data_IF_258350570899
#
_entry.id   IF_258350570899
#
_cell.length_a   1.000
_cell.length_b   1.000
_cell.length_c   1.000
_cell.angle_alpha   90.00
_cell.angle_beta   90.00
_cell.angle_gamma   90.00
#
_symmetry.space_group_name_H-M   'P 1'
#
loop_
_entity.id
_entity.type
_entity.pdbx_description
1 polymer ?
#
# COMPACT_ATOMS: atom_id res chain seq x y z
N UNK A 1 -31.78 14.91 -59.02
CA UNK A 1 -31.47 14.73 -58.06
C UNK A 1 -32.49 14.07 -56.53
N UNK A 2 -32.47 13.27 -56.66
CA UNK A 2 -33.30 13.23 -55.47
C UNK A 2 -32.63 13.47 -53.86
N UNK A 3 -33.28 15.18 -53.32
CA UNK A 3 -32.25 15.09 -52.19
C UNK A 3 -32.71 15.03 -50.89
N UNK A 4 -34.27 13.99 -51.24
CA UNK A 4 -34.36 12.93 -49.49
C UNK A 4 -33.70 11.92 -49.44
N UNK A 5 -33.46 11.31 -50.75
CA UNK A 5 -32.53 10.06 -50.92
C UNK A 5 -30.75 10.27 -50.32
N UNK A 6 -30.40 11.70 -50.79
CA UNK A 6 -29.31 12.08 -50.38
C UNK A 6 -29.11 12.15 -48.60
N UNK A 7 -30.13 13.05 -48.60
CA UNK A 7 -29.89 13.03 -46.94
C UNK A 7 -30.20 11.69 -45.87
N UNK A 8 -31.03 10.79 -46.52
CA UNK A 8 -31.30 9.18 -46.16
C UNK A 8 -29.96 8.71 -46.05
N UNK A 9 -29.50 8.95 -46.95
CA UNK A 9 -28.16 8.07 -47.18
C UNK A 9 -26.77 8.39 -46.09
N UNK A 10 -26.85 9.66 -45.91
CA UNK A 10 -26.13 10.92 -44.77
C UNK A 10 -26.04 10.57 -43.63
N UNK A 11 -27.39 10.64 -43.18
CA UNK A 11 -28.02 9.96 -41.52
C UNK A 11 -27.74 8.63 -41.83
N UNK A 12 -27.92 7.34 -42.17
CA UNK A 12 -27.28 5.64 -42.55
C UNK A 12 -25.98 5.88 -42.54
N UNK A 13 -25.17 6.68 -43.37
CA UNK A 13 -23.49 6.69 -43.09
C UNK A 13 -23.04 7.10 -41.53
N UNK A 14 -23.89 8.32 -40.91
CA UNK A 14 -23.48 8.88 -40.15
C UNK A 14 -23.92 7.95 -38.83
N UNK A 15 -24.88 7.37 -38.26
CA UNK A 15 -25.48 6.09 -37.84
C UNK A 15 -24.33 4.73 -37.43
N UNK A 16 -23.93 4.66 -38.76
CA UNK A 16 -23.05 3.46 -38.90
C UNK A 16 -21.69 3.53 -38.36
N UNK A 17 -21.49 5.19 -38.67
CA UNK A 17 -20.12 5.79 -37.79
C UNK A 17 -19.97 5.60 -36.46
N UNK A 18 -21.06 6.38 -36.25
CA UNK A 18 -21.35 6.60 -34.06
C UNK A 18 -21.46 5.17 -34.09
N UNK A 19 -22.02 4.06 -34.77
CA UNK A 19 -21.99 2.36 -34.15
C UNK A 19 -20.31 1.91 -33.85
N UNK A 20 -19.72 2.02 -35.18
CA UNK A 20 -18.62 1.91 -35.47
C UNK A 20 -17.47 2.14 -34.67
N UNK A 21 -17.79 3.72 -34.07
CA UNK A 21 -16.83 4.16 -32.87
C UNK A 21 -17.18 3.88 -31.75
N UNK A 22 -18.89 3.49 -31.03
CA UNK A 22 -19.27 3.08 -30.01
C UNK A 22 -18.17 1.52 -29.82
N UNK A 23 -18.48 0.75 -30.84
CA UNK A 23 -17.84 -0.74 -31.22
C UNK A 23 -16.37 -0.20 -30.73
N UNK A 24 -15.92 0.39 -31.64
CA UNK A 24 -14.05 0.37 -30.98
C UNK A 24 -13.76 1.11 -29.87
N UNK A 25 -14.52 1.80 -29.08
CA UNK A 25 -14.37 2.47 -27.94
C UNK A 25 -14.34 1.43 -27.11
N UNK A 26 -15.35 0.28 -26.86
CA UNK A 26 -15.90 -0.89 -26.07
C UNK A 26 -14.54 -1.81 -26.09
N UNK A 27 -14.19 -1.88 -27.27
CA UNK A 27 -13.24 -2.83 -27.83
C UNK A 27 -11.93 -2.39 -27.09
N UNK A 28 -12.05 -1.19 -26.86
CA UNK A 28 -10.69 -0.22 -26.41
C UNK A 28 -10.85 -0.45 -24.82
N UNK A 29 -11.78 -0.56 -24.05
CA UNK A 29 -11.99 -0.64 -22.90
C UNK A 29 -12.02 -2.03 -22.60
N UNK A 30 -12.62 -3.28 -23.22
CA UNK A 30 -12.20 -4.24 -23.05
C UNK A 30 -10.85 -4.77 -23.17
N UNK A 31 -10.19 -4.56 -24.30
CA UNK A 31 -8.80 -4.64 -24.56
C UNK A 31 -7.71 -4.03 -23.60
N UNK A 32 -8.13 -3.05 -22.72
CA UNK A 32 -7.45 -2.50 -21.22
C UNK A 32 -7.80 -3.42 -20.46
N UNK A 33 -9.25 -4.35 -20.28
CA UNK A 33 -9.40 -5.34 -19.31
C UNK A 33 -8.98 -6.65 -19.47
N UNK A 34 -8.71 -7.03 -20.86
CA UNK A 34 -7.70 -7.99 -20.98
C UNK A 34 -6.69 -8.34 -20.51
N UNK A 35 -6.65 -8.93 -19.46
CA UNK A 35 -5.66 -10.11 -18.75
C UNK A 35 -4.65 -10.04 -19.53
N UNK A 36 -3.32 -9.35 -19.12
CA UNK A 36 -1.99 -9.93 -20.27
C UNK A 36 -2.41 -11.14 -19.90
N UNK A 37 -2.14 -12.23 -20.70
CA UNK A 37 -2.59 -14.05 -20.40
C UNK A 37 -0.93 -14.02 -19.02
N UNK A 38 -2.04 -14.23 -17.94
CA UNK A 38 -1.34 -14.37 -16.67
C UNK A 38 0.14 -15.39 -17.16
N UNK A 39 -0.13 -16.18 -17.42
CA UNK A 39 0.49 -17.01 -17.73
C UNK A 39 1.62 -16.91 -18.77
N UNK A 40 1.66 -16.13 -19.89
CA UNK A 40 2.70 -15.54 -20.67
C UNK A 40 3.70 -14.79 -19.77
N UNK A 41 2.76 -13.46 -18.86
CA UNK A 41 3.54 -12.96 -18.25
C UNK A 41 4.48 -13.45 -17.02
N UNK A 42 4.14 -14.30 -16.15
CA UNK A 42 4.38 -15.45 -15.03
C UNK A 42 6.09 -16.37 -16.26
N UNK A 43 5.34 -16.69 -17.48
CA UNK A 43 6.64 -17.15 -17.99
C UNK A 43 7.86 -15.98 -18.16
N UNK A 44 7.41 -14.88 -18.66
CA UNK A 44 8.46 -13.87 -18.99
C UNK A 44 9.19 -13.90 -17.33
N UNK A 45 8.69 -13.15 -16.35
CA UNK A 45 9.31 -12.94 -15.41
C UNK A 45 10.04 -14.24 -15.19
N UNK A 46 9.90 -15.62 -15.28
CA UNK A 46 10.55 -16.84 -14.79
C UNK A 46 12.15 -17.20 -15.70
N UNK A 47 11.90 -16.29 -16.78
CA UNK A 47 12.98 -16.33 -17.65
C UNK A 47 14.01 -15.38 -17.70
N UNK A 48 13.58 -14.68 -16.67
CA UNK A 48 14.11 -13.35 -15.81
C UNK A 48 15.00 -13.71 -14.61
N UNK A 49 14.28 -14.74 -14.08
CA UNK A 49 15.37 -15.25 -12.58
C UNK A 49 14.14 -14.70 -11.68
N UNK A 50 12.97 -14.48 -11.77
CA UNK A 50 11.98 -13.95 -10.89
C UNK A 50 10.85 -15.12 -10.88
N UNK A 51 10.74 -15.34 -9.46
CA UNK A 51 9.45 -16.29 -9.04
C UNK A 51 8.49 -16.07 -8.62
N UNK A 52 7.18 -16.33 -8.82
CA UNK A 52 6.08 -15.15 -7.89
C UNK A 52 5.61 -16.47 -6.50
N UNK A 53 5.69 -16.15 -5.57
CA UNK A 53 4.97 -17.50 -4.18
C UNK A 53 3.93 -16.71 -3.79
N UNK A 54 3.47 -15.72 -4.20
CA UNK A 54 1.87 -14.85 -3.85
C UNK A 54 1.37 -14.34 -5.01
N UNK A 55 -0.57 -14.63 -4.48
CA UNK A 55 -1.52 -14.15 -5.31
C UNK A 55 -1.68 -12.74 -6.01
N UNK A 56 -1.33 -12.52 -7.30
CA UNK A 56 -1.00 -11.29 -7.67
C UNK A 56 -2.50 -10.34 -7.14
N UNK A 57 -2.73 -8.97 -6.24
CA UNK A 57 -3.99 -8.97 -6.03
C UNK A 57 -4.65 -7.82 -7.20
N UNK A 58 -5.97 -8.11 -7.12
CA UNK A 58 -6.53 -7.17 -7.57
C UNK A 58 -7.12 -5.55 -7.05
N UNK A 59 -7.16 -4.66 -7.56
CA UNK A 59 -6.91 -3.59 -7.19
C UNK A 59 -7.90 -2.18 -7.57
N UNK A 60 -8.10 -1.17 -7.13
CA UNK A 60 -9.14 -0.10 -7.70
C UNK A 60 -8.10 0.86 -8.55
N UNK A 61 -8.31 1.00 -9.78
CA UNK A 61 -7.83 1.34 -10.70
C UNK A 61 -6.99 3.23 -10.53
N UNK A 62 -7.99 3.65 -9.28
CA UNK A 62 -7.81 4.95 -8.94
C UNK A 62 -7.47 4.81 -7.14
N UNK A 63 -6.69 6.20 -6.78
CA UNK A 63 -6.46 6.13 -5.01
C UNK A 63 -6.35 7.71 -5.14
N UNK A 64 -6.55 8.30 -3.77
CA UNK A 64 -5.91 9.67 -3.63
C UNK A 64 -4.66 9.78 -3.55
N UNK A 65 -4.07 10.80 -3.66
CA UNK A 65 -3.09 11.46 -2.99
C UNK A 65 -2.67 11.77 -1.64
N UNK A 66 -2.23 11.25 -0.47
CA UNK A 66 -3.03 11.29 1.17
C UNK A 66 -1.75 12.38 1.48
N UNK A 67 -2.09 13.79 2.27
CA UNK A 67 -1.72 14.19 3.30
C UNK A 67 -1.44 13.94 4.67
N UNK A 68 -0.38 13.78 4.92
CA UNK A 68 -0.19 13.19 6.46
C UNK A 68 -0.06 13.93 7.49
N UNK A 69 -0.92 13.79 8.75
CA UNK A 69 -0.85 14.58 10.00
C UNK A 69 -0.36 13.31 11.07
N UNK A 70 0.46 13.81 11.82
CA UNK A 70 1.05 13.23 13.05
C UNK A 70 0.51 13.51 13.94
N UNK A 71 0.19 12.12 15.16
CA UNK A 71 -0.61 12.05 16.13
C UNK A 71 0.09 11.55 17.09
N UNK A 72 -0.18 11.78 18.44
CA UNK A 72 0.40 10.75 19.38
C UNK A 72 -0.50 11.21 20.76
N UNK A 73 -0.51 9.86 21.57
CA UNK A 73 -1.04 9.85 23.04
C UNK A 73 -0.30 11.26 23.86
N UNK A 74 -1.15 11.93 24.54
CA UNK A 74 -0.34 12.00 26.13
C UNK A 74 -0.04 11.38 26.64
N UNK A 75 1.43 12.34 27.31
CA UNK A 75 2.49 10.92 28.61
C UNK A 75 1.51 11.25 29.66
N UNK A 76 0.35 11.93 29.78
CA UNK A 76 -0.34 11.63 30.86
C UNK A 76 -1.34 10.74 30.69
N UNK A 77 -1.92 10.65 29.46
CA UNK A 77 -2.93 9.22 29.30
C UNK A 77 -1.83 7.64 28.80
N UNK A 78 -0.94 7.90 28.72
CA UNK A 78 -0.62 6.76 28.71
C UNK A 78 -0.31 6.24 30.32
N UNK A 79 0.14 6.81 31.25
CA UNK A 79 0.61 6.76 32.24
C UNK A 79 -0.47 6.27 33.29
N UNK A 80 -1.38 7.14 32.64
CA UNK A 80 -3.02 6.49 33.63
C UNK A 80 -3.79 5.11 33.40
N UNK A 81 -3.72 5.12 32.41
CA UNK A 81 -3.83 3.76 31.54
C UNK A 81 -2.92 2.34 31.88
N UNK A 82 -1.73 2.79 32.43
CA UNK A 82 -0.22 1.80 32.26
C UNK A 82 -0.48 1.63 34.19
N UNK A 83 -1.57 2.31 34.83
CA UNK A 83 -1.85 2.69 36.19
C UNK A 83 -2.69 1.40 36.45
N UNK A 84 -3.78 1.91 36.04
CA UNK A 84 -5.44 1.07 35.62
C UNK A 84 -4.85 -0.49 35.34
N UNK A 85 -4.37 -0.73 34.14
CA UNK A 85 -4.26 -2.13 33.45
C UNK A 85 -2.92 -2.58 33.50
N UNK A 86 -2.42 -3.94 34.20
CA UNK A 86 -1.16 -4.35 33.88
C UNK A 86 -0.83 -5.23 32.64
N UNK A 87 -0.39 -4.50 31.92
CA UNK A 87 0.02 -5.15 30.82
C UNK A 87 1.72 -5.51 30.79
N UNK A 88 1.18 -7.26 31.14
CA UNK A 88 2.41 -7.53 30.92
C UNK A 88 2.22 -8.96 30.16
N UNK A 89 3.79 -9.66 29.81
CA UNK A 89 3.94 -10.96 28.33
C UNK A 89 5.24 -11.15 29.30
N UNK A 90 5.08 -12.81 29.11
CA UNK A 90 5.56 -13.78 30.42
C UNK A 90 7.26 -13.26 29.05
N UNK A 91 8.49 -14.02 30.43
CA UNK A 91 9.76 -13.58 29.21
C UNK A 91 9.78 -15.02 28.01
N UNK A 92 10.41 -14.40 27.24
CA UNK A 92 10.51 -15.29 26.15
C UNK A 92 8.99 -16.08 25.43
N UNK A 93 7.71 -15.18 25.23
CA UNK A 93 6.45 -14.98 25.30
C UNK A 93 6.76 -14.99 23.36
N UNK A 94 6.15 -15.46 22.28
CA UNK A 94 5.79 -15.44 21.10
C UNK A 94 5.41 -13.74 20.76
N UNK A 95 5.78 -13.34 19.07
CA UNK A 95 5.23 -12.11 18.85
C UNK A 95 3.81 -12.40 19.21
N UNK A 96 3.17 -13.17 18.96
CA UNK A 96 1.65 -13.29 18.82
C UNK A 96 1.10 -13.00 19.77
N UNK A 97 1.97 -12.95 21.08
CA UNK A 97 1.43 -12.92 22.45
C UNK A 97 1.64 -10.97 22.67
N UNK A 98 2.88 -10.14 22.09
CA UNK A 98 3.19 -8.98 22.55
C UNK A 98 2.62 -8.46 21.33
N UNK A 99 2.23 -9.15 20.41
CA UNK A 99 0.96 -8.36 19.38
C UNK A 99 -0.21 -8.13 20.12
N UNK A 100 -0.81 -9.39 21.09
CA UNK A 100 -2.28 -9.15 21.48
C UNK A 100 -2.04 -8.03 22.48
N UNK A 101 -1.11 -8.28 23.41
CA UNK A 101 -0.94 -7.20 24.58
C UNK A 101 -0.86 -6.04 24.44
N UNK A 102 -0.03 -5.73 23.29
CA UNK A 102 -0.34 -4.10 22.81
C UNK A 102 -1.56 -3.61 21.86
N UNK A 103 -2.38 -4.36 21.09
CA UNK A 103 -3.25 -4.29 20.86
C UNK A 103 -4.40 -4.19 21.90
N UNK A 104 -4.25 -4.58 23.02
CA UNK A 104 -5.34 -4.17 24.24
C UNK A 104 -4.76 -2.90 24.30
N UNK A 105 -3.46 -2.53 24.80
CA UNK A 105 -3.10 -1.23 24.91
C UNK A 105 -3.46 -0.39 24.35
N UNK A 106 -3.72 -0.08 22.74
CA UNK A 106 -3.94 0.51 21.85
C UNK A 106 -5.62 0.91 21.66
N UNK A 107 -5.78 -0.20 22.50
CA UNK A 107 -7.50 0.21 22.30
C UNK A 107 -7.85 0.77 23.70
N UNK A 108 -7.55 0.49 24.95
CA UNK A 108 -7.62 1.58 25.75
C UNK A 108 -6.95 2.49 25.69
N UNK A 109 -5.93 2.89 24.58
CA UNK A 109 -5.55 4.54 24.93
C UNK A 109 -6.84 5.07 23.38
N UNK A 110 -7.84 3.93 23.12
CA UNK A 110 -8.57 4.71 22.52
C UNK A 110 -8.73 4.72 20.61
N UNK A 111 -7.40 3.85 20.23
CA UNK A 111 -7.10 3.32 19.03
C UNK A 111 -8.31 2.38 18.34
N UNK A 112 -8.63 2.68 17.12
CA UNK A 112 -9.30 2.29 16.29
C UNK A 112 -8.49 0.58 15.78
N UNK A 113 -8.48 -0.33 15.76
CA UNK A 113 -8.07 -1.82 15.32
C UNK A 113 -8.69 -1.57 13.59
N UNK A 114 -8.88 -1.18 13.36
CA UNK A 114 -9.78 -0.96 11.67
C UNK A 114 -9.15 0.24 10.96
N UNK A 115 -8.16 1.48 11.77
CA UNK A 115 -7.58 2.63 11.64
C UNK A 115 -6.16 2.13 11.59
N UNK A 116 -5.48 1.70 12.69
CA UNK A 116 -4.35 0.89 12.66
C UNK A 116 -3.76 -0.73 12.60
N UNK A 117 -3.11 -1.01 12.79
CA UNK A 117 -2.74 -2.68 12.58
C UNK A 117 -1.00 -2.51 13.41
N UNK A 118 -0.95 -3.84 14.02
CA UNK A 118 0.11 -4.10 14.54
C UNK A 118 1.10 -4.80 13.36
N UNK A 119 2.20 -4.39 13.01
CA UNK A 119 3.03 -4.83 12.44
C UNK A 119 3.91 -5.39 12.44
N UNK A 120 5.69 -5.31 12.60
CA UNK A 120 6.90 -5.90 12.67
C UNK A 120 6.69 -5.88 14.04
N UNK A 121 7.31 -7.05 14.85
CA UNK A 121 7.88 -7.16 16.15
C UNK A 121 9.41 -7.35 16.14
N UNK A 122 9.89 -6.09 16.86
CA UNK A 122 11.33 -6.05 17.10
C UNK A 122 12.09 -6.45 18.13
N UNK A 123 12.48 -7.45 18.53
CA UNK A 123 13.23 -7.79 19.78
C UNK A 123 14.87 -7.48 20.08
N UNK A 124 15.70 -6.30 21.47
CA UNK A 124 16.76 -6.20 21.21
C UNK A 124 16.32 -6.53 22.52
N UNK A 125 17.11 -7.47 23.21
CA UNK A 125 17.76 -8.03 24.51
C UNK A 125 16.47 -8.14 25.36
N UNK A 126 16.11 -7.04 26.25
CA UNK A 126 14.89 -7.04 27.27
C UNK A 126 14.37 -5.89 26.69
N UNK A 127 13.85 -5.50 25.33
CA UNK A 127 13.43 -4.15 25.06
C UNK A 127 12.77 -5.28 23.84
N UNK A 128 11.49 -5.00 23.44
CA UNK A 128 10.59 -5.40 22.61
C UNK A 128 9.71 -4.27 22.13
N UNK A 129 9.72 -4.02 20.60
CA UNK A 129 8.76 -3.50 20.37
C UNK A 129 7.88 -3.48 19.12
N UNK A 130 6.61 -3.26 19.44
CA UNK A 130 5.63 -3.26 18.04
C UNK A 130 5.15 -2.34 17.64
N UNK A 131 5.27 -2.28 16.40
CA UNK A 131 5.31 -1.53 15.54
C UNK A 131 3.33 -1.23 15.12
N UNK A 132 3.32 -0.17 14.99
CA UNK A 132 2.09 0.26 15.16
C UNK A 132 2.00 0.79 13.07
N UNK A 133 1.67 0.60 12.10
CA UNK A 133 0.89 1.27 11.36
C UNK A 133 -0.40 1.66 10.87
N UNK A 134 -1.00 2.84 10.43
CA UNK A 134 -2.07 3.49 10.21
C UNK A 134 -3.03 2.45 8.54
N UNK A 135 -3.66 2.88 8.52
CA UNK A 135 -4.64 2.34 7.29
C UNK A 135 -5.62 3.50 6.87
N UNK A 136 -5.78 3.49 5.30
CA UNK A 136 -6.53 4.81 4.99
C UNK A 136 -7.43 3.83 3.80
N UNK A 137 -8.93 3.57 3.90
CA UNK A 137 -9.93 3.04 3.06
C UNK A 137 -9.31 1.49 3.02
N UNK A 138 -8.81 0.53 4.04
CA UNK A 138 -8.14 -0.52 4.29
C UNK A 138 -6.86 -0.92 3.54
N UNK A 139 -6.10 0.19 3.07
CA UNK A 139 -4.19 0.64 2.66
C UNK A 139 -3.68 0.70 3.62
N UNK A 140 -2.68 -0.07 4.01
CA UNK A 140 -1.50 0.49 4.75
C UNK A 140 -0.76 1.36 4.68
N UNK A 141 -0.63 2.23 5.26
CA UNK A 141 0.12 4.02 5.27
C UNK A 141 1.37 3.48 5.92
N UNK A 142 3.04 3.02 5.23
CA UNK A 142 4.38 2.86 5.20
C UNK A 142 4.90 4.37 5.32
N UNK A 143 4.51 4.73 6.80
CA UNK A 143 5.40 6.35 6.96
C UNK A 143 6.08 5.88 8.38
N UNK A 144 6.56 6.62 8.85
CA UNK A 144 7.18 6.61 10.26
C UNK A 144 5.96 5.82 11.55
N UNK A 145 6.37 4.73 12.13
CA UNK A 145 5.85 3.85 12.96
C UNK A 145 5.73 4.38 14.07
N UNK A 146 4.39 3.93 14.74
CA UNK A 146 4.08 4.37 16.04
C UNK A 146 4.43 2.98 16.84
N UNK A 147 5.32 3.03 17.91
CA UNK A 147 6.55 1.51 18.36
C UNK A 147 5.39 1.33 20.01
N UNK A 148 4.72 0.58 20.37
CA UNK A 148 4.56 0.30 22.02
C UNK A 148 5.61 -0.40 22.38
N UNK A 149 6.17 0.03 23.25
CA UNK A 149 7.34 -0.37 23.96
C UNK A 149 7.75 -1.36 25.15
N UNK A 150 7.89 -2.39 25.36
CA UNK A 150 8.36 -3.35 25.84
C UNK A 150 9.63 -3.66 26.53
N UNK A 151 9.68 -3.24 28.31
CA UNK A 151 11.06 -3.34 28.64
C UNK A 151 10.84 -4.56 30.23
N UNK A 152 11.21 -5.59 29.94
CA UNK A 152 11.07 -6.80 30.54
C UNK A 152 10.12 -7.22 30.92
N UNK A 153 9.13 -7.34 29.59
CA UNK A 153 7.77 -7.95 29.26
C UNK A 153 6.78 -6.88 29.90
N UNK A 154 7.16 -5.63 30.36
CA UNK A 154 6.17 -4.98 30.82
C UNK A 154 5.95 -3.78 29.47
N UNK A 155 4.69 -3.46 29.26
CA UNK A 155 4.62 -1.20 28.62
C UNK A 155 5.18 -0.67 29.12
N UNK A 156 6.15 -0.02 29.12
CA UNK A 156 7.17 1.43 29.16
C UNK A 156 6.41 2.48 28.91
N UNK A 157 5.71 2.48 27.65
CA UNK A 157 5.23 3.40 26.66
C UNK A 157 4.89 3.31 25.36
N UNK A 158 5.15 4.64 24.57
CA UNK A 158 4.97 4.70 23.23
C UNK A 158 6.13 5.23 22.81
N UNK A 159 6.71 5.34 21.42
CA UNK A 159 7.51 5.67 20.79
C UNK A 159 7.32 6.23 19.41
N UNK A 160 8.11 7.24 18.44
CA UNK A 160 7.07 7.73 17.35
C UNK A 160 5.61 8.32 17.31
N UNK A 161 5.34 8.29 15.96
CA UNK A 161 3.80 8.96 15.84
C UNK A 161 3.27 8.32 15.39
N UNK A 162 1.85 8.49 15.43
CA UNK A 162 0.84 8.10 14.30
C UNK A 162 0.75 8.38 13.19
N UNK A 163 0.92 8.43 12.02
CA UNK A 163 0.63 8.98 10.67
C UNK A 163 -1.65 8.97 10.49
N UNK A 164 -2.03 9.86 10.11
CA UNK A 164 -3.24 9.72 9.43
C UNK A 164 -3.60 10.34 8.56
N UNK A 165 -4.14 9.72 7.54
CA UNK A 165 -3.96 10.02 6.06
C UNK A 165 -5.58 10.78 5.76
N UNK A 166 -5.08 11.87 4.95
CA UNK A 166 -6.05 12.56 4.01
C UNK A 166 -6.13 13.00 3.10
N UNK A 167 -7.15 12.67 1.72
CA UNK A 167 -6.72 12.97 0.83
C UNK A 167 -6.18 14.13 0.55
N UNK A 168 -5.19 14.78 -0.50
CA UNK A 168 -4.92 16.20 -0.52
C UNK A 168 -5.63 16.95 -1.30
N UNK A 169 -6.30 16.78 -1.67
CA UNK A 169 -7.46 16.87 -2.94
C UNK A 169 -8.36 15.84 -3.23
N UNK A 170 -9.55 16.61 -4.10
CA UNK A 170 -10.79 15.91 -4.70
C UNK A 170 -10.04 14.98 -5.94
N UNK A 171 -8.70 14.85 -6.74
CA UNK A 171 -8.31 14.57 -7.59
C UNK A 171 -7.83 13.42 -7.34
N UNK A 172 -7.98 11.95 -8.18
CA UNK A 172 -7.32 10.41 -7.94
C UNK A 172 -6.47 10.59 -9.08
N UNK A 173 -5.53 10.07 -8.73
CA UNK A 173 -5.05 9.29 -9.64
C UNK A 173 -5.08 8.26 -9.95
N UNK A 174 -4.44 7.96 -11.45
CA UNK A 174 -4.91 6.61 -11.94
C UNK A 174 -3.42 5.60 -11.43
N UNK A 175 -3.54 4.45 -10.73
CA UNK A 175 -3.22 3.33 -10.51
C UNK A 175 -2.64 2.38 -11.30
N UNK A 176 -0.88 2.10 -11.67
CA UNK A 176 -0.69 1.18 -12.18
C UNK A 176 -1.03 -0.16 -11.67
N UNK A 177 -0.77 -0.86 -12.82
CA UNK A 177 -1.29 -2.47 -12.64
C UNK A 177 -0.22 -3.07 -11.92
N UNK A 178 -0.67 -4.30 -10.76
CA UNK A 178 0.80 -5.18 -10.22
C UNK A 178 1.15 -5.58 -11.49
N UNK A 179 1.17 -6.13 -12.21
CA UNK A 179 2.12 -7.00 -13.55
C UNK A 179 3.05 -5.95 -14.18
N UNK A 180 2.40 -4.21 -14.05
CA UNK A 180 2.90 -3.33 -14.77
C UNK A 180 4.08 -2.83 -13.69
N UNK A 181 3.92 -2.86 -12.31
CA UNK A 181 4.98 -2.65 -10.98
C UNK A 181 5.99 -3.66 -11.34
N UNK A 182 5.58 -5.41 -11.26
CA UNK A 182 6.53 -6.34 -11.51
C UNK A 182 7.67 -6.17 -12.54
N UNK A 183 7.01 -5.54 -13.88
CA UNK A 183 7.76 -5.25 -14.82
C UNK A 183 9.03 -4.29 -14.65
N UNK A 184 8.58 -3.17 -13.68
CA UNK A 184 9.54 -2.10 -13.63
C UNK A 184 10.21 -2.59 -12.30
N UNK A 185 9.89 -3.22 -11.91
CA UNK A 185 11.06 -4.00 -10.60
C UNK A 185 11.96 -4.85 -11.04
N UNK A 186 11.58 -5.59 -12.17
CA UNK A 186 12.48 -6.18 -12.80
C UNK A 186 13.45 -5.71 -13.75
N UNK A 187 12.76 -4.63 -14.27
CA UNK A 187 13.97 -3.53 -15.37
C UNK A 187 14.93 -3.24 -14.39
N UNK A 188 14.82 -2.65 -13.07
CA UNK A 188 15.54 -2.18 -12.07
C UNK A 188 16.19 -2.82 -11.02
N UNK A 189 15.89 -3.99 -10.93
CA UNK A 189 16.52 -5.25 -10.15
C UNK A 189 17.89 -5.69 -11.18
N UNK A 190 17.57 -5.61 -12.40
CA UNK A 190 18.46 -6.07 -13.42
C UNK A 190 18.05 -7.45 -13.46
N UNK A 191 19.49 -8.36 -14.26
CA UNK A 191 19.66 -9.30 -14.60
C UNK A 191 20.36 -10.04 -13.19
N UNK A 192 19.82 -10.73 -12.49
CA UNK A 192 20.52 -11.46 -11.53
C UNK A 192 20.59 -12.74 -11.79
N UNK A 193 21.82 -12.80 -11.43
CA UNK A 193 22.42 -14.55 -11.45
C UNK A 193 21.63 -15.44 -10.59
N UNK A 194 21.72 -15.23 -9.97
CA UNK A 194 20.22 -15.95 -8.83
C UNK A 194 18.97 -15.80 -9.15
N UNK A 195 18.29 -16.59 -8.63
CA UNK A 195 16.30 -16.54 -8.83
C UNK A 195 16.25 -15.50 -7.83
N UNK A 196 14.95 -14.20 -7.80
CA UNK A 196 14.79 -13.59 -6.83
C UNK A 196 13.15 -14.12 -6.97
N UNK A 197 12.87 -15.03 -5.60
CA UNK A 197 11.13 -15.34 -5.21
C UNK A 197 10.51 -13.71 -4.78
N UNK A 198 9.68 -13.78 -5.30
CA UNK A 198 8.70 -12.83 -4.65
C UNK A 198 7.90 -13.34 -3.46
N UNK A 199 7.75 -12.75 -2.76
CA UNK A 199 6.45 -13.59 -1.72
C UNK A 199 5.63 -12.79 -1.48
N UNK A 200 5.68 -11.66 -1.52
CA UNK A 200 4.20 -10.12 -1.39
C UNK A 200 4.55 -9.46 -2.39
N UNK A 201 2.85 -8.81 -2.20
CA UNK A 201 3.10 -7.95 -3.53
C UNK A 201 1.68 -7.25 -3.07
N UNK A 202 1.70 -5.83 -2.54
CA UNK A 202 0.93 -5.19 -1.45
C UNK A 202 0.60 -3.91 -2.14
N UNK A 203 -0.71 -2.89 -2.87
CA UNK A 203 -0.50 -2.17 -2.69
C UNK A 203 -1.11 -1.18 -1.36
N UNK A 204 0.23 -0.27 -1.02
CA UNK A 204 0.12 0.52 -0.14
C UNK A 204 0.24 2.11 -0.45
N UNK A 205 -0.08 3.15 0.61
CA UNK A 205 0.13 4.20 0.71
C UNK A 205 1.56 4.68 1.07
N UNK A 206 2.69 5.32 0.36
CA UNK A 206 4.12 5.09 0.80
C UNK A 206 4.48 6.51 1.01
N UNK A 207 5.70 6.78 1.81
CA UNK A 207 6.41 8.08 2.06
C UNK A 207 7.38 8.31 1.37
N UNK A 208 7.76 9.20 0.45
CA UNK A 208 9.03 9.16 -0.40
C UNK A 208 10.39 10.45 0.71
N UNK A 209 10.96 9.58 1.50
CA UNK A 209 11.91 10.56 2.12
C UNK A 209 13.09 11.03 1.54
N UNK A 210 13.03 10.18 0.42
CA UNK A 210 14.66 10.81 -0.31
C UNK A 210 14.52 11.97 -0.65
N UNK A 211 13.66 13.05 -0.88
CA UNK A 211 13.67 14.15 -1.27
C UNK A 211 13.22 15.18 -0.65
N UNK A 212 13.40 14.79 0.83
CA UNK A 212 12.97 16.19 1.82
C UNK A 212 14.37 16.82 2.85
N UNK A 213 13.98 18.29 2.12
CA UNK A 213 14.99 19.01 2.49
C UNK A 213 14.50 19.34 3.92
N UNK A 214 15.67 19.17 4.49
CA UNK A 214 15.29 18.82 6.35
C UNK A 214 14.85 20.34 7.21
N UNK A 215 14.41 21.72 5.88
CA UNK A 215 14.36 22.99 6.61
C UNK A 215 12.45 23.13 6.25
N UNK A 216 12.04 22.64 5.02
CA UNK A 216 10.33 22.61 4.67
C UNK A 216 9.95 22.00 5.48
N UNK A 217 8.78 22.80 6.34
CA UNK A 217 7.88 22.01 7.33
C UNK A 217 6.42 21.23 6.00
N UNK A 218 7.18 20.55 5.17
CA UNK A 218 6.68 19.98 4.08
C UNK A 218 5.01 19.02 4.90
N UNK A 219 4.12 19.09 4.90
CA UNK A 219 2.80 18.12 4.97
C UNK A 219 3.57 16.88 4.76
N UNK A 220 3.77 15.98 5.31
CA UNK A 220 4.28 14.67 4.43
C UNK A 220 3.44 14.33 3.53
N UNK A 221 3.95 13.75 2.19
CA UNK A 221 2.26 13.13 1.58
C UNK A 221 3.17 11.84 1.01
N UNK A 222 1.72 10.84 1.16
CA UNK A 222 1.91 9.04 1.17
C UNK A 222 1.73 9.31 -0.76
N UNK A 223 2.13 8.67 -1.61
CA UNK A 223 1.61 8.21 -2.79
C UNK A 223 1.32 6.61 -2.55
N UNK A 224 0.32 6.38 -3.52
CA UNK A 224 -0.06 5.04 -4.14
C UNK A 224 1.44 4.48 -4.40
N UNK A 225 1.35 2.93 -4.20
CA UNK A 225 2.47 2.70 -4.16
C UNK A 225 2.56 0.94 -3.93
N UNK A 226 3.66 0.17 -4.51
CA UNK A 226 3.18 -1.19 -4.91
C UNK A 226 4.66 -1.91 -3.67
N UNK A 227 4.18 -2.29 -2.92
CA UNK A 227 5.49 -2.44 -1.96
C UNK A 227 5.54 -4.52 -2.29
N UNK A 228 6.67 -4.33 -2.52
CA UNK A 228 6.87 -5.77 -3.03
C UNK A 228 8.40 -6.27 -2.03
N UNK A 229 7.56 -7.40 -1.64
CA UNK A 229 8.80 -8.50 -0.67
C UNK A 229 9.19 -9.66 -1.34
N UNK A 230 10.45 -9.41 -1.13
CA UNK A 230 11.38 -10.25 -2.28
C UNK A 230 12.73 -11.05 -1.38
N UNK A 231 13.60 -12.01 -1.97
CA UNK A 231 14.84 -12.91 -1.90
C UNK A 231 14.93 -13.08 0.03
N UNK A 232 15.53 -12.24 1.03
CA UNK A 232 15.80 -12.80 2.21
C UNK A 232 14.88 -11.31 2.76
N UNK A 233 13.87 -10.99 2.26
CA UNK A 233 12.91 -9.71 3.29
C UNK A 233 13.00 -8.35 2.57
N UNK A 234 13.91 -8.71 1.91
CA UNK A 234 14.04 -7.39 1.16
C UNK A 234 12.67 -6.42 0.86
N UNK A 235 12.24 -5.03 0.76
CA UNK A 235 11.48 -4.87 0.63
C UNK A 235 11.42 -3.31 -0.49
N UNK A 236 10.93 -3.37 -1.47
CA UNK A 236 10.89 -2.68 -2.64
C UNK A 236 9.70 -1.80 -3.12
N UNK A 237 9.62 -0.45 -3.39
CA UNK A 237 8.79 0.48 -3.50
C UNK A 237 8.27 1.29 -4.67
N UNK A 238 7.44 0.58 -5.53
CA UNK A 238 7.31 0.74 -6.89
C UNK A 238 5.77 1.93 -6.78
N UNK A 239 6.31 3.54 -7.15
CA UNK A 239 5.40 4.24 -7.50
C UNK A 239 4.22 4.24 -8.41
N UNK A 240 3.27 3.88 -7.68
CA UNK A 240 1.92 3.46 -8.62
C UNK A 240 0.97 4.51 -9.72
N UNK A 241 1.51 5.89 -9.14
CA UNK A 241 0.92 6.80 -10.18
C UNK A 241 1.81 7.33 -11.66
N UNK A 242 2.86 6.56 -11.68
CA UNK A 242 3.45 6.84 -12.92
C UNK A 242 2.71 6.62 -14.02
N UNK A 243 2.65 7.79 -14.87
CA UNK A 243 1.89 8.01 -15.89
C UNK A 243 2.81 7.25 -16.95
#
# INVERSE_FOLDING_TARGET
>A
MDWSKAKSVMIVALLLTNIFLIYACVQKYYDKSAVADSSSFISALSKHGIEIKTDIPQTKDRLPILSLSYTKPSNANIKEILRKSDFKVAPRASEKVYKRVADKFMEELGFSMTDIFSGEVKANGKVVKVAYLSTYEGYSIYAEPLYVVFKNGKIVGLEGKTAIGFPASKRQVSVISPEKALLIFMSEEGKTSQTTEIKSIELVFWVNNENVDEDELVLDTAFPAWRIIYGDSKVRYIEANRE
#
